data_IF_214154624677
#
_entry.id   IF_214154624677
#
_cell.length_a   1.000
_cell.length_b   1.000
_cell.length_c   1.000
_cell.angle_alpha   90.00
_cell.angle_beta   90.00
_cell.angle_gamma   90.00
#
_symmetry.space_group_name_H-M   'P 1'
#
loop_
_entity.id
_entity.type
_entity.pdbx_description
1 polymer ?
#
# COMPACT_ATOMS: atom_id res chain seq x y z
N UNK A 1 -4.08 -19.08 65.58
CA UNK A 1 -3.15 -17.66 66.20
C UNK A 1 -1.89 -17.72 65.37
N UNK A 2 -1.77 -17.00 64.37
CA UNK A 2 -0.12 -16.95 64.00
C UNK A 2 0.14 -17.77 62.93
N UNK A 3 0.08 -17.24 61.59
CA UNK A 3 0.59 -17.01 60.68
C UNK A 3 1.86 -16.78 60.79
N UNK A 4 2.89 -17.73 59.81
CA UNK A 4 4.28 -17.10 58.73
C UNK A 4 4.00 -17.01 57.59
N UNK A 5 3.55 -15.67 57.25
CA UNK A 5 4.43 -14.97 55.86
C UNK A 5 5.34 -14.93 56.02
N UNK A 6 6.21 -15.49 54.39
CA UNK A 6 7.47 -15.02 53.94
C UNK A 6 7.19 -14.99 52.57
N UNK A 7 7.11 -14.23 51.73
CA UNK A 7 7.45 -13.81 50.34
C UNK A 7 8.59 -13.91 49.59
N UNK A 8 8.38 -14.30 48.38
CA UNK A 8 9.34 -13.75 47.46
C UNK A 8 10.77 -14.58 46.90
N UNK A 9 10.55 -15.55 45.74
CA UNK A 9 11.50 -15.58 44.73
C UNK A 9 10.50 -15.29 42.95
N UNK A 10 10.50 -14.22 43.18
CA UNK A 10 10.56 -13.58 42.10
C UNK A 10 12.48 -13.51 40.98
N UNK A 11 12.10 -14.53 40.65
CA UNK A 11 13.50 -14.98 39.46
C UNK A 11 12.89 -15.42 38.17
N UNK A 12 12.91 -14.39 37.31
CA UNK A 12 12.49 -14.84 35.32
C UNK A 12 12.51 -13.50 35.25
N UNK A 13 12.56 -12.48 35.57
CA UNK A 13 13.34 -11.58 34.98
C UNK A 13 14.76 -11.35 34.77
N UNK A 14 15.28 -11.86 33.33
CA UNK A 14 16.66 -11.32 32.92
C UNK A 14 16.53 -12.57 31.58
N UNK A 15 15.67 -11.91 30.84
CA UNK A 15 16.43 -13.15 29.06
C UNK A 15 15.62 -12.25 28.27
N UNK A 16 14.95 -11.24 28.30
CA UNK A 16 14.32 -10.07 27.43
C UNK A 16 15.56 -9.51 26.48
N UNK A 17 16.15 -10.27 25.43
CA UNK A 17 16.77 -9.47 24.72
C UNK A 17 16.44 -8.31 24.39
N UNK A 18 17.02 -7.23 23.91
CA UNK A 18 16.81 -6.21 23.75
C UNK A 18 15.97 -6.63 21.97
N UNK A 19 14.72 -6.35 21.77
CA UNK A 19 14.16 -6.87 20.99
C UNK A 19 14.74 -5.69 19.73
N UNK A 20 15.86 -6.18 18.64
CA UNK A 20 16.19 -5.49 17.60
C UNK A 20 15.12 -5.09 16.75
N UNK A 21 14.38 -4.14 17.18
CA UNK A 21 13.07 -3.75 16.55
C UNK A 21 13.15 -3.36 15.59
N UNK A 22 14.23 -2.67 14.67
CA UNK A 22 14.28 -2.36 13.33
C UNK A 22 14.13 -3.89 12.57
N UNK A 23 14.71 -5.12 13.11
CA UNK A 23 14.49 -5.92 12.59
C UNK A 23 13.74 -6.44 12.69
N UNK A 24 13.19 -6.48 13.70
CA UNK A 24 10.83 -6.58 13.31
C UNK A 24 10.58 -6.23 12.33
N UNK A 25 10.76 -4.57 12.51
CA UNK A 25 10.13 -3.59 11.27
C UNK A 25 10.67 -4.18 9.67
N UNK A 26 11.78 -4.45 9.53
CA UNK A 26 12.51 -5.21 8.33
C UNK A 26 12.23 -6.78 8.09
N UNK A 27 11.85 -7.30 8.99
CA UNK A 27 11.39 -8.87 8.71
C UNK A 27 10.27 -9.06 8.21
N UNK A 28 9.74 -8.80 6.73
CA UNK A 28 8.56 -9.19 6.36
C UNK A 28 8.21 -10.69 5.91
N UNK A 29 7.81 -11.47 6.92
CA UNK A 29 7.30 -12.99 6.76
C UNK A 29 6.92 -13.05 5.37
N UNK A 30 7.08 -13.83 4.66
CA UNK A 30 6.93 -14.53 3.26
C UNK A 30 8.35 -14.97 2.47
N UNK A 31 7.78 -15.61 1.08
CA UNK A 31 8.80 -16.61 0.22
C UNK A 31 10.06 -15.80 0.04
N UNK A 32 10.89 -16.14 -0.08
CA UNK A 32 12.49 -15.35 -0.62
C UNK A 32 12.18 -14.50 -1.76
N UNK A 33 11.88 -14.85 -2.63
CA UNK A 33 11.41 -14.20 -4.25
C UNK A 33 10.96 -12.91 -3.68
N UNK A 34 9.95 -12.67 -2.95
CA UNK A 34 9.34 -11.51 -2.94
C UNK A 34 10.08 -10.68 -1.45
N UNK A 35 10.64 -10.85 -0.73
CA UNK A 35 11.16 -10.83 -0.03
C UNK A 35 12.38 -9.54 -1.09
N UNK A 36 13.01 -10.46 -1.37
CA UNK A 36 14.27 -10.01 -2.52
C UNK A 36 13.97 -8.78 -3.59
N UNK A 37 11.87 -8.88 -3.76
CA UNK A 37 11.06 -7.72 -5.08
C UNK A 37 11.36 -6.70 -3.87
N UNK A 38 10.54 -6.86 -3.02
CA UNK A 38 10.09 -5.63 -2.16
C UNK A 38 11.42 -4.52 -1.96
N UNK A 39 12.25 -5.52 -1.45
CA UNK A 39 13.81 -4.71 -1.14
C UNK A 39 14.46 -4.65 -1.94
N UNK A 40 14.42 -4.77 -3.59
CA UNK A 40 15.27 -3.98 -4.95
C UNK A 40 14.20 -3.00 -5.09
N UNK A 41 12.11 -3.17 -4.90
CA UNK A 41 11.45 -1.91 -5.42
C UNK A 41 11.84 -0.73 -4.28
N UNK A 42 11.93 -1.42 -2.73
CA UNK A 42 12.78 0.06 -1.96
C UNK A 42 13.77 0.81 -2.39
N UNK A 43 14.82 -0.51 -2.46
CA UNK A 43 15.88 0.30 -3.46
C UNK A 43 15.91 1.15 -4.59
N UNK A 44 15.00 1.12 -5.48
CA UNK A 44 14.71 1.66 -6.47
C UNK A 44 14.18 3.21 -6.29
N UNK A 45 12.45 3.14 -5.32
CA UNK A 45 12.05 4.04 -4.84
C UNK A 45 12.98 4.96 -4.55
N UNK A 46 14.19 4.92 -3.07
CA UNK A 46 15.12 5.70 -2.80
C UNK A 46 16.23 6.27 -3.91
N UNK A 47 16.69 5.02 -4.78
CA UNK A 47 17.44 5.64 -6.11
C UNK A 47 16.75 6.69 -7.12
N UNK A 48 15.46 5.94 -7.37
CA UNK A 48 14.38 7.13 -7.98
C UNK A 48 13.92 8.74 -7.57
N UNK A 49 14.11 8.74 -6.13
CA UNK A 49 13.97 10.10 -5.33
C UNK A 49 15.10 10.71 -5.52
N UNK A 50 16.37 10.05 -5.54
CA UNK A 50 17.88 11.08 -5.68
C UNK A 50 17.65 11.19 -7.25
N UNK A 51 17.42 10.78 -8.21
CA UNK A 51 17.32 11.06 -9.51
C UNK A 51 16.32 12.03 -9.84
N UNK A 52 15.27 12.01 -9.24
CA UNK A 52 13.90 13.36 -9.63
C UNK A 52 14.37 14.19 -9.32
N UNK A 53 15.57 14.44 -8.11
CA UNK A 53 16.18 15.95 -7.78
C UNK A 53 17.08 16.28 -9.19
N UNK A 54 17.17 15.58 -9.84
CA UNK A 54 17.95 16.01 -11.47
C UNK A 54 16.99 16.59 -12.57
N UNK A 55 15.91 16.09 -12.73
CA UNK A 55 15.05 16.37 -13.41
C UNK A 55 14.15 17.69 -13.23
N UNK A 56 12.90 17.47 -12.08
CA UNK A 56 11.92 18.30 -12.12
C UNK A 56 11.79 18.57 -11.10
N UNK A 57 10.82 19.92 -10.09
CA UNK A 57 10.14 19.59 -8.96
C UNK A 57 8.99 18.72 -8.81
N UNK A 58 8.31 18.31 -9.97
CA UNK A 58 7.14 17.40 -9.83
C UNK A 58 7.48 16.07 -10.08
N UNK A 59 8.42 15.53 -10.57
CA UNK A 59 9.03 14.20 -10.34
C UNK A 59 9.58 14.20 -9.15
N UNK A 60 10.41 14.96 -8.08
CA UNK A 60 10.54 14.64 -7.06
C UNK A 60 9.19 15.03 -5.87
N UNK A 61 8.24 15.38 -6.50
CA UNK A 61 7.09 15.28 -5.41
C UNK A 61 6.39 13.99 -5.43
N UNK A 62 6.29 13.79 -7.15
CA UNK A 62 6.17 12.38 -6.94
C UNK A 62 6.68 10.72 -6.37
N UNK A 63 7.68 11.25 -6.79
CA UNK A 63 8.84 10.04 -6.54
C UNK A 63 8.83 10.69 -4.88
N UNK A 64 8.85 11.01 -3.83
CA UNK A 64 8.19 11.29 -2.60
C UNK A 64 7.13 10.77 -2.06
N UNK A 65 5.86 11.13 -2.81
CA UNK A 65 4.74 10.33 -2.66
C UNK A 65 5.03 8.75 -2.92
N UNK A 66 5.72 8.31 -3.77
CA UNK A 66 6.09 7.32 -4.37
C UNK A 66 6.80 5.85 -3.36
N UNK A 67 7.57 6.78 -2.41
CA UNK A 67 8.18 6.36 -1.23
C UNK A 67 7.62 6.04 0.28
N UNK A 68 6.25 7.42 0.21
CA UNK A 68 5.74 7.12 1.25
C UNK A 68 4.92 5.97 0.91
N UNK A 69 4.28 5.29 -0.45
CA UNK A 69 3.77 4.49 -0.29
C UNK A 69 4.42 3.53 -0.20
N UNK A 70 5.60 3.52 -0.54
CA UNK A 70 6.34 2.20 -0.12
C UNK A 70 6.82 2.02 1.33
N UNK A 71 6.91 3.02 2.17
CA UNK A 71 7.53 3.03 3.23
C UNK A 71 5.88 2.57 4.30
N UNK A 72 5.00 2.94 4.08
CA UNK A 72 3.90 2.58 4.90
C UNK A 72 3.54 1.65 4.77
N UNK A 73 3.30 0.33 3.91
CA UNK A 73 3.30 -0.94 3.81
C UNK A 73 4.26 -1.66 5.02
N UNK A 74 5.33 -1.00 4.70
CA UNK A 74 6.43 -2.17 5.72
C UNK A 74 6.23 -1.54 7.12
N UNK A 75 6.31 -0.58 7.01
CA UNK A 75 5.92 -0.10 8.53
C UNK A 75 4.88 -0.59 9.23
N UNK A 76 3.26 -0.62 8.79
CA UNK A 76 2.75 -1.39 9.19
C UNK A 76 2.70 -3.04 9.08
N UNK A 77 3.82 -3.05 8.21
CA UNK A 77 3.79 -5.03 8.50
C UNK A 77 2.60 -5.72 7.52
N UNK A 78 2.60 -4.96 6.50
CA UNK A 78 1.52 -5.43 5.76
C UNK A 78 2.37 -6.57 4.84
N UNK A 79 1.67 -7.64 4.15
CA UNK A 79 2.21 -9.00 3.53
C UNK A 79 3.43 -8.44 2.19
N UNK A 80 4.60 -9.04 2.86
CA UNK A 80 5.41 -8.72 1.42
C UNK A 80 5.18 -8.87 0.24
N UNK A 81 4.12 -9.61 -0.70
CA UNK A 81 3.68 -9.57 -1.61
C UNK A 81 3.05 -8.87 -2.14
N UNK A 82 2.14 -8.10 -1.19
CA UNK A 82 1.17 -6.98 -1.70
C UNK A 82 2.01 -5.67 -1.55
N UNK A 83 3.47 -5.82 -0.62
CA UNK A 83 4.53 -4.63 -0.71
C UNK A 83 4.93 -4.96 -2.12
N UNK A 84 5.63 -6.11 -2.18
CA UNK A 84 6.13 -5.88 -4.20
C UNK A 84 5.41 -5.49 -5.23
N UNK A 85 4.04 -6.17 -4.90
CA UNK A 85 3.10 -5.74 -6.09
C UNK A 85 2.58 -4.36 -6.10
N UNK A 86 2.15 -3.54 -5.35
CA UNK A 86 2.25 -2.17 -5.09
C UNK A 86 3.41 -1.49 -5.17
N UNK A 87 4.17 -1.62 -4.91
CA UNK A 87 5.58 -0.71 -5.05
C UNK A 87 6.31 -0.91 -6.34
N UNK A 88 5.86 -2.01 -7.31
CA UNK A 88 5.88 -1.94 -8.61
C UNK A 88 4.95 -1.73 -9.29
N UNK A 89 4.28 -1.43 -9.29
CA UNK A 89 2.81 -0.91 -9.92
C UNK A 89 3.00 0.94 -9.56
N UNK A 90 3.64 1.69 -8.25
CA UNK A 90 3.48 2.85 -8.22
C UNK A 90 5.33 3.19 -8.76
N UNK A 91 5.91 2.88 -8.82
CA UNK A 91 7.06 3.14 -9.24
C UNK A 91 7.34 2.89 -10.88
N UNK A 92 6.42 2.19 -11.64
CA UNK A 92 6.04 2.17 -13.04
C UNK A 92 5.24 3.38 -13.44
N UNK A 93 4.12 3.47 -12.55
CA UNK A 93 3.11 4.73 -12.51
C UNK A 93 4.05 5.43 -12.52
N UNK A 94 5.03 6.53 -11.88
CA UNK A 94 5.85 7.26 -11.29
C UNK A 94 6.32 7.33 -13.22
N UNK A 95 7.71 6.59 -13.13
CA UNK A 95 8.28 6.62 -14.10
C UNK A 95 7.53 6.84 -15.90
N UNK A 96 6.53 6.05 -15.48
CA UNK A 96 5.51 6.56 -16.86
C UNK A 96 5.42 7.86 -16.90
N UNK A 97 4.83 8.76 -15.98
CA UNK A 97 4.62 10.23 -15.49
C UNK A 97 5.78 10.45 -16.31
N UNK A 98 6.67 10.29 -15.22
CA UNK A 98 8.03 11.41 -15.41
C UNK A 98 8.73 11.24 -16.97
N UNK A 99 8.55 10.47 -17.39
CA UNK A 99 8.88 10.39 -19.04
C UNK A 99 7.82 10.64 -20.20
N UNK A 100 6.59 11.38 -19.50
CA UNK A 100 5.33 11.70 -20.18
C UNK A 100 5.00 10.65 -21.23
N UNK A 101 4.85 9.30 -20.51
CA UNK A 101 4.38 8.31 -21.04
C UNK A 101 3.01 8.38 -21.57
N UNK A 102 2.10 8.65 -20.27
CA UNK A 102 0.88 9.13 -20.69
C UNK A 102 0.52 9.75 -21.68
N UNK A 103 1.14 10.75 -22.24
CA UNK A 103 0.78 11.38 -23.22
C UNK A 103 0.92 10.75 -24.96
N UNK A 104 2.26 9.74 -24.84
CA UNK A 104 2.64 9.39 -25.85
C UNK A 104 1.84 7.64 -26.19
N UNK A 105 1.19 7.48 -24.87
CA UNK A 105 0.24 5.94 -24.62
C UNK A 105 -1.05 6.58 -24.23
N UNK A 106 -2.18 7.08 -24.43
CA UNK A 106 -3.19 7.65 -23.23
C UNK A 106 -3.84 6.74 -22.36
N UNK A 107 -4.37 5.58 -23.17
CA UNK A 107 -4.83 4.63 -22.92
C UNK A 107 -3.62 4.03 -20.97
N UNK A 108 -2.16 4.08 -21.56
CA UNK A 108 -1.64 3.87 -20.14
C UNK A 108 -1.87 4.42 -18.56
N UNK A 109 -2.65 5.66 -18.74
CA UNK A 109 -3.06 6.39 -17.90
C UNK A 109 -4.13 5.93 -16.88
N UNK A 110 -4.84 5.35 -17.39
CA UNK A 110 -6.01 4.64 -17.45
C UNK A 110 -6.20 3.43 -16.80
N UNK A 111 -5.14 2.61 -17.29
CA UNK A 111 -4.18 1.65 -16.73
C UNK A 111 -3.28 1.50 -15.16
N UNK A 112 -2.75 3.18 -15.60
CA UNK A 112 -1.85 3.45 -13.98
C UNK A 112 -3.22 3.82 -12.98
N UNK A 113 -4.26 4.63 -13.13
CA UNK A 113 -5.38 4.18 -12.42
C UNK A 113 -5.80 3.17 -11.63
N UNK A 114 -6.17 2.93 -12.41
CA UNK A 114 -7.12 1.25 -12.03
C UNK A 114 -5.81 0.22 -11.39
N UNK A 115 -4.81 0.65 -11.83
CA UNK A 115 -3.25 -0.72 -11.00
C UNK A 115 -2.86 0.16 -9.57
N UNK A 116 -2.82 1.58 -9.64
CA UNK A 116 -2.72 2.25 -8.84
C UNK A 116 -3.35 2.19 -7.11
N UNK A 117 -4.40 3.26 -7.71
CA UNK A 117 -5.66 2.88 -7.27
C UNK A 117 -6.00 1.74 -6.09
N UNK A 118 -6.35 0.73 -7.25
CA UNK A 118 -6.68 -0.83 -6.47
C UNK A 118 -5.40 -1.49 -5.67
N UNK A 119 -4.10 -1.30 -5.75
CA UNK A 119 -2.86 -1.18 -5.57
C UNK A 119 -3.22 -0.61 -3.81
N UNK A 120 -2.96 0.42 -3.78
CA UNK A 120 -2.93 1.68 -2.84
C UNK A 120 -4.52 1.28 -2.01
N UNK A 121 -6.10 1.09 -2.60
CA UNK A 121 -6.67 0.96 -1.51
C UNK A 121 -6.70 -0.50 -0.91
N UNK A 122 -5.93 -1.56 -1.29
CA UNK A 122 -5.69 -2.89 -0.90
C UNK A 122 -4.41 -2.91 0.12
N UNK A 123 -3.40 -1.72 0.45
CA UNK A 123 -2.67 -1.43 1.13
C UNK A 123 -3.20 -0.88 1.91
N UNK A 124 -4.23 0.20 2.08
CA UNK A 124 -4.44 0.99 3.10
C UNK A 124 -5.83 0.17 3.80
N UNK A 125 -6.45 -1.03 3.22
CA UNK A 125 -7.46 -1.56 4.03
C UNK A 125 -6.50 -3.04 4.76
N UNK A 126 -5.42 -3.03 4.22
CA UNK A 126 -4.42 -4.14 4.95
C UNK A 126 -3.94 -3.59 6.06
N UNK A 127 -3.87 -2.41 6.02
CA UNK A 127 -2.80 -1.16 7.25
C UNK A 127 -4.21 -1.42 8.26
N UNK A 128 -5.85 -0.76 7.77
CA UNK A 128 -6.64 -1.13 8.57
C UNK A 128 -7.07 -2.45 9.40
N UNK A 129 -6.82 -3.41 8.59
CA UNK A 129 -7.20 -4.56 9.50
C UNK A 129 -6.00 -5.10 10.47
N UNK A 130 -4.47 -4.78 9.99
CA UNK A 130 -3.74 -4.72 10.94
C UNK A 130 -3.97 -4.24 12.10
N UNK A 131 -4.28 -2.67 11.76
CA UNK A 131 -4.78 -1.89 13.09
C UNK A 131 -5.86 -1.85 13.70
N UNK A 132 -6.84 -3.15 13.38
CA UNK A 132 -7.62 -3.57 14.71
C UNK A 132 -9.39 -2.89 14.12
N UNK A 133 -8.99 -1.81 12.65
CA UNK A 133 -9.92 -1.04 12.43
C UNK A 133 -11.34 -1.24 11.80
N UNK A 134 -11.00 -2.91 11.46
CA UNK A 134 -11.97 -3.77 10.36
C UNK A 134 -11.93 -4.96 11.32
N UNK A 135 -13.25 -5.65 10.90
CA UNK A 135 -13.36 -6.91 10.87
C UNK A 135 -14.33 -7.30 9.89
N UNK A 136 -13.73 -8.47 9.23
CA UNK A 136 -14.66 -9.26 7.86
C UNK A 136 -15.26 -9.82 8.60
N UNK A 137 -16.65 -10.60 8.59
CA UNK A 137 -17.15 -11.55 9.25
C UNK A 137 -17.34 -12.60 7.86
N UNK A 138 -17.21 -14.35 8.33
CA UNK A 138 -17.15 -14.96 7.51
C UNK A 138 -18.37 -14.93 6.37
N UNK A 139 -17.76 -15.69 5.33
CA UNK A 139 -19.30 -16.41 4.33
C UNK A 139 -19.40 -15.15 3.06
N UNK A 140 -20.44 -15.20 2.36
CA UNK A 140 -20.57 -14.09 1.41
C UNK A 140 -20.97 -12.81 2.06
N UNK A 141 -21.47 -12.74 2.99
CA UNK A 141 -21.77 -10.91 3.70
C UNK A 141 -20.33 -10.35 3.69
N UNK A 142 -19.77 -11.00 4.28
CA UNK A 142 -18.35 -10.21 4.97
C UNK A 142 -17.45 -9.78 3.59
N UNK A 143 -17.25 -10.88 2.82
CA UNK A 143 -17.02 -10.76 1.44
C UNK A 143 -17.29 -9.54 0.35
N UNK A 144 -18.05 -9.38 0.23
CA UNK A 144 -19.37 -8.35 -0.24
C UNK A 144 -18.76 -7.25 0.53
N UNK A 145 -18.90 -7.06 1.82
CA UNK A 145 -18.62 -6.04 2.71
C UNK A 145 -16.92 -5.47 2.64
N UNK A 146 -16.06 -6.47 2.21
CA UNK A 146 -14.64 -6.07 1.92
C UNK A 146 -14.49 -5.66 1.21
N UNK A 147 -15.57 -6.24 -0.42
CA UNK A 147 -15.26 -5.22 -1.58
C UNK A 147 -15.24 -4.01 -1.72
N UNK A 148 -17.10 -3.89 -0.84
CA UNK A 148 -17.36 -2.27 -0.36
C UNK A 148 -16.64 -1.53 0.19
N UNK A 149 -16.04 -1.84 0.93
CA UNK A 149 -14.70 -1.19 1.65
C UNK A 149 -13.73 -0.83 1.17
N UNK A 150 -13.09 -1.78 0.48
CA UNK A 150 -11.83 -1.31 -0.51
C UNK A 150 -12.65 -0.33 -1.42
N UNK A 151 -13.66 -0.73 -2.20
CA UNK A 151 -13.77 0.40 -3.08
C UNK A 151 -14.50 1.94 -2.19
N UNK A 152 -14.67 2.32 -1.29
CA UNK A 152 -14.42 2.91 -0.02
C UNK A 152 -13.80 3.93 -0.11
N UNK A 153 -12.63 2.98 0.20
CA UNK A 153 -11.08 3.36 0.95
C UNK A 153 -10.62 4.09 -0.64
N UNK A 154 -10.82 3.59 -1.69
CA UNK A 154 -9.85 3.77 -3.12
C UNK A 154 -10.54 5.10 -3.81
N UNK A 155 -11.85 5.33 -3.72
CA UNK A 155 -12.31 6.57 -4.48
C UNK A 155 -11.56 7.74 -3.63
N UNK A 156 -11.68 7.65 -2.21
CA UNK A 156 -10.94 9.07 -1.44
C UNK A 156 -9.52 8.91 -2.13
N UNK A 157 -9.03 8.61 -2.42
CA UNK A 157 -7.50 8.13 -2.82
C UNK A 157 -6.79 8.83 -4.43
N UNK A 158 -8.43 8.14 -5.08
CA UNK A 158 -8.03 8.57 -6.62
C UNK A 158 -8.55 10.21 -6.54
N UNK A 159 -9.42 10.64 -5.35
CA UNK A 159 -9.68 12.05 -5.36
C UNK A 159 -8.54 12.87 -4.87
N UNK A 160 -7.96 12.10 -3.83
CA UNK A 160 -6.95 13.21 -3.54
C UNK A 160 -5.78 13.09 -4.12
N UNK A 161 -5.72 11.97 -5.81
CA UNK A 161 -4.78 11.87 -6.43
C UNK A 161 -5.05 13.19 -7.79
N UNK A 162 -6.28 13.56 -7.92
CA UNK A 162 -6.96 14.27 -8.80
C UNK A 162 -6.56 15.76 -8.09
N UNK A 163 -6.71 16.05 -7.10
CA UNK A 163 -6.82 17.04 -6.38
C UNK A 163 -5.29 17.42 -6.30
N UNK A 164 -4.02 16.67 -6.28
CA UNK A 164 -2.68 16.46 -6.40
C UNK A 164 -2.67 17.12 -7.40
N UNK A 165 -3.20 16.50 -8.68
CA UNK A 165 -2.96 17.32 -9.95
C UNK A 165 -3.45 18.49 -10.46
N UNK A 166 -4.64 18.97 -9.55
CA UNK A 166 -5.21 20.01 -10.31
C UNK A 166 -4.21 21.14 -9.25
N UNK A 167 -3.66 20.88 -8.09
CA UNK A 167 -3.00 21.41 -7.34
C UNK A 167 -1.42 21.96 -7.91
N UNK A 168 -1.02 20.63 -8.55
CA UNK A 168 0.26 20.91 -9.54
C UNK A 168 0.03 22.08 -10.78
N UNK A 169 -0.81 21.50 -11.72
CA UNK A 169 -1.27 21.96 -12.61
C UNK A 169 -1.67 23.83 -12.49
N UNK A 170 -2.32 24.05 -11.27
CA UNK A 170 -2.42 25.37 -10.73
C UNK A 170 -0.97 26.24 -10.07
N UNK A 171 -0.55 25.80 -9.68
CA UNK A 171 0.61 26.34 -8.77
C UNK A 171 2.07 26.14 -8.95
N UNK A 172 2.15 24.97 -10.05
CA UNK A 172 3.51 24.24 -10.18
C UNK A 172 4.12 23.82 -11.66
N UNK A 173 3.20 23.44 -12.47
CA UNK A 173 3.50 23.61 -13.97
C UNK A 173 2.65 22.91 -14.88
N UNK A 174 2.42 24.06 -15.71
CA UNK A 174 1.21 24.66 -16.04
C UNK A 174 0.66 22.90 -17.38
N UNK A 175 1.79 22.22 -17.44
CA UNK A 175 1.82 21.15 -18.24
C UNK A 175 1.24 19.89 -17.76
N UNK A 176 0.68 20.03 -16.43
CA UNK A 176 0.07 18.87 -15.57
C UNK A 176 -1.05 18.69 -16.59
N UNK A 177 -1.41 17.03 -16.86
CA UNK A 177 -2.79 16.97 -17.06
C UNK A 177 -3.61 16.86 -16.72
N UNK A 178 -4.84 17.93 -16.89
CA UNK A 178 -5.71 17.79 -15.71
C UNK A 178 -7.31 18.01 -16.82
N UNK A 179 -8.48 17.90 -16.44
CA UNK A 179 -9.70 18.01 -17.73
C UNK A 179 -10.68 17.38 -16.77
N UNK A 180 -12.09 17.79 -17.48
CA UNK A 180 -13.32 17.09 -16.75
C UNK A 180 -13.26 16.12 -17.31
N UNK A 181 -13.16 15.82 -18.22
CA UNK A 181 -13.56 13.97 -19.01
C UNK A 181 -12.34 13.32 -18.17
N UNK A 182 -11.41 13.49 -18.34
CA UNK A 182 -9.73 12.67 -17.87
C UNK A 182 -10.12 12.63 -16.27
N UNK A 183 -9.92 13.70 -14.99
CA UNK A 183 -10.73 13.64 -14.09
C UNK A 183 -11.76 12.20 -13.86
N UNK A 184 -12.89 12.63 -14.69
CA UNK A 184 -13.67 11.57 -14.22
C UNK A 184 -13.70 9.92 -14.76
N UNK A 185 -12.85 10.08 -15.67
CA UNK A 185 -12.10 8.59 -16.42
C UNK A 185 -11.52 8.03 -14.94
N UNK A 186 -10.58 9.17 -14.37
CA UNK A 186 -9.50 8.70 -13.64
C UNK A 186 -10.40 8.34 -12.78
N UNK A 187 -11.28 8.67 -11.78
CA UNK A 187 -11.94 8.33 -10.71
C UNK A 187 -12.93 7.28 -10.83
N UNK A 188 -13.18 7.07 -12.20
CA UNK A 188 -14.20 5.52 -12.75
C UNK A 188 -12.87 4.76 -13.14
N UNK A 189 -11.49 4.56 -13.56
CA UNK A 189 -10.61 3.94 -13.27
C UNK A 189 -10.42 3.22 -11.92
N UNK A 190 -9.93 4.15 -11.15
CA UNK A 190 -9.49 3.92 -9.51
C UNK A 190 -10.83 2.95 -8.97
N UNK A 191 -11.99 4.00 -9.14
CA UNK A 191 -13.01 3.18 -8.65
C UNK A 191 -13.48 1.26 -9.38
N UNK A 192 -13.08 1.10 -9.95
CA UNK A 192 -13.03 0.03 -10.90
C UNK A 192 -11.99 -0.73 -10.07
N UNK A 193 -10.80 -0.31 -10.16
CA UNK A 193 -9.67 -0.65 -9.41
C UNK A 193 -9.42 -1.06 -8.22
N UNK A 194 -10.35 -0.29 -7.25
CA UNK A 194 -10.52 -0.83 -6.22
C UNK A 194 -11.68 -1.87 -5.28
N UNK A 195 -12.23 -2.20 -6.82
CA UNK A 195 -13.42 -3.01 -6.67
C UNK A 195 -12.45 -4.78 -7.19
N UNK A 196 -11.92 -4.51 -8.18
CA UNK A 196 -11.11 -5.27 -8.38
C UNK A 196 -9.94 -5.96 -6.98
N UNK A 197 -9.29 -5.01 -6.67
CA UNK A 197 -8.47 -5.40 -5.57
C UNK A 197 -9.23 -5.98 -4.18
N UNK A 198 -10.13 -5.37 -4.03
CA UNK A 198 -11.39 -5.95 -3.15
C UNK A 198 -11.78 -7.46 -2.88
N UNK A 199 -11.89 -7.39 -4.45
CA UNK A 199 -12.41 -9.12 -4.98
C UNK A 199 -11.07 -9.59 -5.16
N UNK A 200 -10.52 -9.34 -5.00
CA UNK A 200 -8.69 -10.34 -4.83
C UNK A 200 -8.73 -10.86 -3.35
N UNK A 201 -8.44 -9.44 -2.60
CA UNK A 201 -8.37 -9.42 -1.42
C UNK A 201 -9.27 -10.59 -0.58
N UNK A 202 -11.08 -10.58 -0.82
CA UNK A 202 -12.02 -11.04 -0.31
C UNK A 202 -12.12 -12.51 -1.10
N UNK A 203 -10.85 -12.93 -2.08
CA UNK A 203 -10.26 -14.31 -2.56
C UNK A 203 -8.90 -15.18 -1.84
N UNK A 204 -8.42 -14.32 -1.39
CA UNK A 204 -6.97 -14.54 -0.65
C UNK A 204 -8.13 -15.18 0.70
N UNK A 205 -8.54 -14.20 1.56
CA UNK A 205 -8.98 -14.87 2.78
C UNK A 205 -9.90 -15.85 2.87
N UNK A 206 -10.49 -16.16 1.61
CA UNK A 206 -11.46 -17.61 1.49
C UNK A 206 -9.97 -18.90 1.58
N UNK A 207 -9.27 -18.53 1.08
CA UNK A 207 -8.24 -19.92 0.75
C UNK A 207 -7.60 -19.95 2.16
N UNK A 208 -7.09 -18.99 2.97
CA UNK A 208 -7.15 -19.17 4.24
C UNK A 208 -7.93 -19.92 4.98
N UNK A 209 -9.17 -19.95 5.13
CA UNK A 209 -10.22 -20.50 6.25
C UNK A 209 -10.30 -21.82 5.54
N UNK A 210 -9.88 -22.15 3.89
CA UNK A 210 -10.19 -23.11 3.88
C UNK A 210 -8.93 -24.73 3.52
N UNK A 211 -7.92 -23.78 3.91
CA UNK A 211 -7.06 -24.43 4.27
C UNK A 211 -6.99 -25.65 5.88
N UNK A 212 -6.53 -26.40 5.47
CA UNK A 212 -7.21 -27.64 7.11
C UNK A 212 -5.78 -26.85 7.78
N UNK A 213 -6.13 -26.54 9.20
CA UNK A 213 -4.84 -26.44 10.10
C UNK A 213 -3.90 -27.70 10.41
N UNK A 214 -2.60 -27.35 10.01
CA UNK A 214 -1.59 -28.41 9.97
C UNK A 214 -1.56 -29.22 10.65
N UNK A 215 -1.48 -30.56 10.97
CA UNK A 215 -1.71 -31.24 11.49
C UNK A 215 -0.33 -31.69 12.26
#
# INVERSE_FOLDING_TARGET
>A
MSLLHQPSRTQGAHDARPRDGWREILAVPGPPWARVATDVVAGLGVASLAVATRVDVVAVAVMALVLLGLTVPRVAGVAVQLQAAAGGVLLGAAWASVFRGYEQVPWLDVVAHVLATGALAAVAVAVLLRAGMLLVPQGRRGRCGLVLVTASVGLPLSVLWELGEWFGSRYVEETINVGYDDTLADLAAGGVGAIVAGGALARLLRRTHDDPAPR
#
